data_IF_615753391140
#
_entry.id   IF_615753391140
#
_cell.length_a   1.000
_cell.length_b   1.000
_cell.length_c   1.000
_cell.angle_alpha   90.00
_cell.angle_beta   90.00
_cell.angle_gamma   90.00
#
_symmetry.space_group_name_H-M   'P 1'
#
loop_
_entity.id
_entity.type
_entity.pdbx_description
1 polymer ?
#
# COMPACT_ATOMS: atom_id res chain seq x y z
N UNK A 1 2.77 -0.59 -19.16
CA UNK A 1 1.45 -0.98 -18.21
C UNK A 1 2.15 -2.19 -17.70
N UNK A 2 1.96 -3.29 -18.29
CA UNK A 2 2.01 -4.44 -17.48
C UNK A 2 3.84 -5.04 -17.10
N UNK A 3 4.76 -4.49 -17.76
CA UNK A 3 6.25 -3.84 -16.90
C UNK A 3 6.39 -3.20 -15.41
N UNK A 4 5.31 -2.36 -15.61
CA UNK A 4 5.11 -0.98 -14.79
C UNK A 4 4.84 -1.74 -13.61
N UNK A 5 3.51 -2.40 -13.36
CA UNK A 5 2.87 -2.98 -12.68
C UNK A 5 3.95 -4.54 -11.29
N UNK A 6 4.32 -5.38 -12.63
CA UNK A 6 5.46 -6.51 -12.28
C UNK A 6 6.45 -5.56 -11.41
N UNK A 7 7.26 -4.31 -11.68
CA UNK A 7 8.09 -3.58 -11.11
C UNK A 7 7.38 -3.44 -9.84
N UNK A 8 6.71 -2.71 -10.07
CA UNK A 8 5.57 -2.22 -8.49
C UNK A 8 5.64 -3.47 -7.51
N UNK A 9 5.07 -4.25 -8.20
CA UNK A 9 5.09 -5.77 -7.50
C UNK A 9 6.28 -6.28 -6.80
N UNK A 10 7.39 -6.44 -7.27
CA UNK A 10 8.30 -6.51 -6.86
C UNK A 10 9.08 -5.97 -5.66
N UNK A 11 8.85 -4.82 -6.27
CA UNK A 11 9.20 -3.02 -5.26
C UNK A 11 8.38 -3.28 -4.21
N UNK A 12 7.01 -3.46 -4.00
CA UNK A 12 6.14 -3.45 -2.79
C UNK A 12 6.96 -4.90 -1.98
N UNK A 13 6.69 -6.08 -2.50
CA UNK A 13 7.21 -6.92 -1.51
C UNK A 13 8.27 -7.01 -1.06
N UNK A 14 9.67 -6.79 -1.55
CA UNK A 14 11.07 -6.05 -1.47
C UNK A 14 10.84 -5.24 0.08
N UNK A 15 10.18 -4.14 0.01
CA UNK A 15 9.67 -3.42 1.07
C UNK A 15 8.71 -3.81 2.20
N UNK A 16 7.89 -4.61 2.04
CA UNK A 16 7.18 -5.56 3.15
C UNK A 16 8.34 -6.50 3.65
N UNK A 17 8.64 -7.21 2.94
CA UNK A 17 10.51 -8.20 3.57
C UNK A 17 10.70 -7.07 4.52
N UNK A 18 11.35 -5.99 3.87
CA UNK A 18 12.31 -5.38 4.40
C UNK A 18 11.73 -4.60 6.12
N UNK A 19 10.27 -4.53 5.70
CA UNK A 19 9.62 -3.60 7.26
C UNK A 19 9.38 -5.10 8.06
N UNK A 20 8.65 -5.86 7.28
CA UNK A 20 8.22 -7.29 7.91
C UNK A 20 9.52 -7.39 9.11
N UNK A 21 10.29 -8.40 8.35
CA UNK A 21 11.80 -8.73 9.37
C UNK A 21 12.45 -7.58 9.43
N UNK A 22 12.71 -6.70 9.31
CA UNK A 22 13.13 -5.14 10.20
C UNK A 22 12.55 -4.67 11.87
N UNK A 23 11.06 -4.65 11.37
CA UNK A 23 10.26 -4.44 12.36
C UNK A 23 10.68 -5.83 13.64
N UNK A 24 10.18 -7.24 13.24
CA UNK A 24 9.91 -8.07 13.82
C UNK A 24 11.47 -8.22 14.52
N UNK A 25 12.61 -8.11 14.03
CA UNK A 25 13.98 -7.51 14.45
C UNK A 25 14.14 -6.81 15.61
N UNK A 26 13.51 -5.38 15.46
CA UNK A 26 13.58 -4.13 16.13
C UNK A 26 12.79 -4.74 17.75
N UNK A 27 11.34 -5.46 17.06
CA UNK A 27 10.55 -5.72 18.10
C UNK A 27 11.27 -6.88 19.18
N UNK A 28 12.06 -7.43 18.79
CA UNK A 28 12.39 -8.60 19.49
C UNK A 28 13.53 -8.18 20.17
N UNK A 29 14.63 -7.48 19.70
CA UNK A 29 15.48 -6.63 20.84
C UNK A 29 15.40 -5.77 21.86
N UNK A 30 14.46 -4.99 21.36
CA UNK A 30 14.45 -3.61 21.85
C UNK A 30 13.08 -3.50 22.84
N UNK A 31 11.86 -4.15 22.34
CA UNK A 31 10.67 -4.35 22.54
C UNK A 31 9.93 -5.57 22.83
N UNK A 32 10.14 -7.00 23.48
CA UNK A 32 9.79 -8.12 22.93
C UNK A 32 8.59 -7.71 23.60
N UNK A 33 8.37 -7.01 24.88
CA UNK A 33 6.81 -6.79 25.75
C UNK A 33 5.79 -6.56 24.33
N UNK A 34 5.92 -5.53 23.20
CA UNK A 34 4.87 -5.41 22.37
C UNK A 34 4.98 -6.65 21.36
N UNK A 35 6.04 -7.26 21.09
CA UNK A 35 6.00 -8.35 19.98
C UNK A 35 4.33 -9.53 20.91
N UNK A 36 3.96 -9.96 19.60
CA UNK A 36 2.54 -10.47 20.04
C UNK A 36 2.74 -11.66 18.95
N UNK A 37 2.18 -12.80 19.32
CA UNK A 37 2.32 -14.25 19.19
C UNK A 37 1.58 -14.23 17.05
N UNK A 38 0.26 -13.33 17.14
CA UNK A 38 -0.43 -13.13 16.02
C UNK A 38 0.47 -11.99 14.88
N UNK A 39 1.48 -11.44 15.22
CA UNK A 39 2.11 -10.29 14.36
C UNK A 39 2.40 -10.38 13.21
N UNK A 40 2.53 -11.95 12.64
CA UNK A 40 2.86 -12.28 11.60
C UNK A 40 1.14 -11.91 10.69
N UNK A 41 0.04 -11.74 11.44
CA UNK A 41 -1.06 -11.47 10.56
C UNK A 41 -0.69 -9.93 9.87
N UNK A 42 0.14 -9.39 10.39
CA UNK A 42 -0.59 -7.71 10.35
C UNK A 42 0.38 -7.72 8.82
N UNK A 43 1.88 -7.88 8.66
CA UNK A 43 2.46 -7.77 7.36
C UNK A 43 1.86 -8.65 6.09
N UNK A 44 1.61 -9.98 6.44
CA UNK A 44 0.56 -10.25 5.03
C UNK A 44 -0.39 -10.09 4.79
N UNK A 45 -1.60 -9.06 6.34
CA UNK A 45 -2.42 -8.53 5.99
C UNK A 45 -2.17 -7.01 4.35
N UNK A 46 -1.53 -6.33 5.47
CA UNK A 46 -0.85 -5.67 4.22
C UNK A 46 0.03 -5.53 3.14
N UNK A 47 -0.04 -6.91 2.75
CA UNK A 47 1.27 -7.35 1.55
C UNK A 47 -0.06 -7.47 0.55
N UNK A 48 -1.15 -8.20 1.10
CA UNK A 48 -2.33 -8.52 0.24
C UNK A 48 -3.14 -7.20 -0.23
N UNK A 49 -3.47 -6.64 0.46
CA UNK A 49 -4.27 -5.37 0.02
C UNK A 49 -3.44 -4.35 -0.36
N UNK A 50 -1.82 -4.44 -0.60
CA UNK A 50 -0.95 -3.48 -1.80
C UNK A 50 -0.65 -4.11 -2.88
N UNK A 51 -0.88 -5.25 -2.51
CA UNK A 51 -0.85 -6.20 -4.28
C UNK A 51 -2.55 -6.01 -5.12
N UNK A 52 -3.55 -6.16 -3.97
CA UNK A 52 -4.54 -5.71 -4.82
C UNK A 52 -4.80 -4.44 -4.75
N UNK A 53 -4.22 -3.19 -4.46
CA UNK A 53 -3.68 -2.17 -4.83
C UNK A 53 -3.40 -1.87 -5.92
N UNK A 54 -1.95 -2.59 -6.27
CA UNK A 54 -1.13 -2.41 -7.49
C UNK A 54 -1.98 -2.86 -8.64
N UNK A 55 -2.69 -4.48 -8.44
CA UNK A 55 -3.65 -4.55 -9.33
C UNK A 55 -4.73 -4.38 -10.16
N UNK A 56 -5.57 -3.05 -8.98
CA UNK A 56 -6.34 -2.40 -10.00
C UNK A 56 -5.87 -1.39 -10.13
N UNK A 57 -4.72 -0.67 -10.64
CA UNK A 57 -3.67 0.36 -11.33
C UNK A 57 -3.78 -0.61 -12.74
N UNK A 58 -3.60 -1.31 -12.89
CA UNK A 58 -3.55 -2.19 -13.69
C UNK A 58 -5.13 -1.96 -15.10
N UNK A 59 -6.40 -1.86 -14.45
CA UNK A 59 -7.84 -2.22 -14.81
C UNK A 59 -8.13 -0.04 -15.02
N UNK A 60 -7.53 0.37 -14.54
CA UNK A 60 -7.70 1.64 -13.84
C UNK A 60 -7.34 2.47 -15.99
N UNK A 61 -8.47 2.98 -16.68
CA UNK A 61 -8.09 3.67 -18.22
C UNK A 61 -7.05 4.96 -17.69
N UNK A 62 -5.98 4.79 -18.72
CA UNK A 62 -5.24 5.80 -18.87
C UNK A 62 -5.44 7.38 -18.79
N UNK A 63 -6.56 7.87 -17.80
CA UNK A 63 -6.77 9.01 -17.90
C UNK A 63 -6.33 9.43 -16.34
N UNK A 64 -5.36 10.39 -16.05
CA UNK A 64 -5.31 10.79 -14.65
C UNK A 64 -6.32 11.14 -13.71
N UNK A 65 -6.92 11.99 -14.34
CA UNK A 65 -8.61 11.97 -13.50
C UNK A 65 -9.15 10.47 -12.61
N UNK A 66 -9.37 9.42 -13.87
CA UNK A 66 -9.69 8.10 -13.46
C UNK A 66 -9.07 7.50 -12.56
N UNK A 67 -7.22 7.59 -12.93
CA UNK A 67 -6.42 6.91 -11.52
C UNK A 67 -6.67 7.85 -10.30
N UNK A 68 -6.88 9.21 -9.87
CA UNK A 68 -7.17 9.43 -8.76
C UNK A 68 -8.30 9.07 -8.04
N UNK A 69 -9.09 9.07 -8.35
CA UNK A 69 -11.17 8.14 -7.96
C UNK A 69 -10.56 6.49 -7.52
N UNK A 70 -9.87 5.77 -8.40
CA UNK A 70 -9.78 4.57 -8.10
C UNK A 70 -9.02 4.72 -6.67
N UNK A 71 -7.77 5.54 -6.86
CA UNK A 71 -7.09 5.49 -5.43
C UNK A 71 -7.53 5.98 -4.35
N UNK A 72 -8.47 7.14 -4.51
CA UNK A 72 -9.55 6.95 -3.47
C UNK A 72 -10.18 6.26 -2.69
N UNK A 73 -11.17 5.21 -3.83
CA UNK A 73 -11.75 4.29 -3.21
C UNK A 73 -11.25 3.16 -3.11
N UNK A 74 -10.22 3.01 -3.26
CA UNK A 74 -9.30 1.59 -2.64
C UNK A 74 -8.96 2.37 -1.17
N UNK A 75 -8.30 3.77 -0.65
CA UNK A 75 -7.80 4.20 0.05
C UNK A 75 -9.15 3.93 1.41
N UNK A 76 -10.39 4.34 0.71
CA UNK A 76 -11.46 4.46 1.72
C UNK A 76 -11.65 2.55 1.79
N UNK A 77 -11.89 1.89 0.91
CA UNK A 77 -12.24 0.63 1.48
C UNK A 77 -11.01 -0.21 1.97
N UNK A 78 -9.50 0.27 2.34
CA UNK A 78 -8.35 -0.01 3.27
C UNK A 78 -9.35 0.31 4.34
N UNK A 79 -9.28 1.57 4.79
CA UNK A 79 -9.96 1.91 5.75
C UNK A 79 -11.03 1.34 6.49
N UNK A 80 -11.79 0.78 5.74
CA UNK A 80 -12.94 -0.23 6.62
C UNK A 80 -12.51 -1.65 6.58
N UNK A 81 -11.44 -1.71 5.89
CA UNK A 81 -11.24 -3.49 5.90
C UNK A 81 -10.00 -3.49 6.85
N UNK A 82 -9.16 -2.26 6.94
CA UNK A 82 -8.36 -2.35 8.50
C UNK A 82 -8.91 -1.99 9.55
N UNK A 83 -10.27 -1.51 9.74
CA UNK A 83 -10.89 -1.44 10.86
C UNK A 83 -11.91 -2.36 11.73
N UNK A 84 -12.24 -3.48 10.25
CA UNK A 84 -12.74 -4.33 10.56
C UNK A 84 -12.06 -5.55 10.79
N UNK A 85 -10.77 -5.64 10.69
CA UNK A 85 -9.49 -6.63 11.39
C UNK A 85 -9.04 -6.38 12.43
N UNK A 86 -9.18 -4.64 12.84
CA UNK A 86 -8.97 -4.41 14.27
C UNK A 86 -10.09 -4.96 15.23
N UNK A 87 -11.47 -5.16 14.90
CA UNK A 87 -12.70 -5.46 15.68
C UNK A 87 -12.67 -6.78 15.77
N UNK A 88 -12.19 -7.71 14.59
CA UNK A 88 -12.32 -8.71 14.51
C UNK A 88 -11.20 -9.48 15.43
N UNK A 89 -10.07 -8.99 15.83
CA UNK A 89 -9.26 -9.30 16.32
C UNK A 89 -9.22 -8.98 17.88
N UNK A 90 -10.01 -7.72 17.98
CA UNK A 90 -10.38 -7.84 19.58
C UNK A 90 -11.40 -8.78 20.19
N UNK A 91 -12.20 -9.07 19.15
CA UNK A 91 -13.31 -10.66 19.36
C UNK A 91 -12.51 -11.12 19.74
N UNK A 92 -11.47 -11.99 19.20
CA UNK A 92 -10.88 -13.16 19.68
C UNK A 92 -9.68 -12.88 20.63
N UNK A 93 -8.75 -11.65 20.57
CA UNK A 93 -7.76 -11.48 21.60
C UNK A 93 -7.76 -10.53 22.00
N UNK A 94 -8.53 -10.21 23.25
CA UNK A 94 -8.76 -8.90 24.25
C UNK A 94 -7.76 -8.13 24.78
N UNK A 95 -6.41 -9.62 25.51
CA UNK A 95 -5.24 -9.25 26.16
C UNK A 95 -4.25 -8.62 25.40
N UNK A 96 -4.19 -8.63 23.70
CA UNK A 96 -3.36 -8.53 23.08
C UNK A 96 -3.68 -7.40 22.02
N UNK A 97 -4.90 -7.06 21.98
CA UNK A 97 -5.57 -5.58 21.74
C UNK A 97 -4.74 -4.70 21.19
N UNK A 98 -3.95 -3.61 22.01
CA UNK A 98 -3.29 -2.67 22.60
C UNK A 98 -1.84 -3.23 21.77
N UNK A 99 -1.64 -4.34 21.63
CA UNK A 99 -0.07 -4.04 21.43
C UNK A 99 -0.08 -4.78 19.61
N UNK A 100 -1.37 -5.11 19.03
CA UNK A 100 -1.44 -5.58 18.18
C UNK A 100 -2.54 -4.34 16.96
N UNK A 101 -3.00 -3.13 17.74
CA UNK A 101 -3.33 -1.97 16.86
C UNK A 101 -2.14 -0.64 17.35
N UNK A 102 -1.39 -0.64 17.88
CA UNK A 102 -0.34 0.06 17.95
C UNK A 102 0.76 -1.20 16.71
N UNK A 103 0.86 -2.15 16.37
CA UNK A 103 1.89 -2.76 15.48
C UNK A 103 1.00 -2.40 14.02
N UNK A 104 -0.26 -2.18 14.22
CA UNK A 104 -1.26 -2.56 13.50
C UNK A 104 -1.37 -1.05 12.75
N UNK A 105 -1.24 0.12 13.50
CA UNK A 105 -1.21 1.68 13.13
C UNK A 105 -0.04 2.02 12.42
N UNK A 106 1.02 1.46 13.05
CA UNK A 106 2.53 1.74 12.33
C UNK A 106 2.60 0.84 10.77
N UNK A 107 2.25 -0.43 10.40
CA UNK A 107 1.83 -0.59 9.69
C UNK A 107 1.03 0.10 8.41
N UNK A 108 0.25 0.21 9.37
CA UNK A 108 -1.27 1.44 8.18
C UNK A 108 -0.34 1.98 7.66
N UNK A 109 0.57 3.03 8.29
CA UNK A 109 0.99 4.05 8.20
C UNK A 109 2.22 4.13 6.69
N UNK A 110 3.17 3.32 7.30
CA UNK A 110 4.15 2.80 6.52
C UNK A 110 3.24 2.31 5.12
N UNK A 111 2.69 1.84 5.15
CA UNK A 111 1.92 1.03 3.61
C UNK A 111 0.94 2.14 3.03
N UNK A 112 0.64 3.43 3.75
CA UNK A 112 -0.03 4.80 3.19
C UNK A 112 0.97 5.41 2.23
N UNK A 113 2.01 5.55 3.12
CA UNK A 113 3.34 6.45 2.09
C UNK A 113 3.71 5.69 0.79
N UNK A 114 3.74 4.61 1.37
CA UNK A 114 4.34 3.29 0.03
C UNK A 114 3.34 3.59 -0.92
N UNK A 115 1.84 3.11 -0.85
CA UNK A 115 0.92 3.72 -1.46
C UNK A 115 0.49 4.45 -2.03
N UNK A 116 1.44 6.34 -1.63
CA UNK A 116 1.27 7.48 -2.19
C UNK A 116 2.05 7.50 -2.73
N UNK A 117 3.43 6.98 -2.41
CA UNK A 117 4.53 7.24 -3.83
C UNK A 117 4.31 6.34 -5.08
N UNK A 118 3.81 4.92 -5.16
CA UNK A 118 3.09 4.38 -6.40
C UNK A 118 2.27 5.09 -7.10
N UNK A 119 1.17 5.70 -6.19
CA UNK A 119 0.04 6.32 -6.85
C UNK A 119 1.28 7.58 -7.48
N UNK A 120 1.40 8.79 -6.99
CA UNK A 120 2.02 9.68 -7.32
C UNK A 120 3.32 9.26 -8.91
N UNK A 121 4.13 8.48 -8.77
CA UNK A 121 4.79 7.48 -9.83
C UNK A 121 3.81 7.39 -11.12
N UNK A 122 2.83 6.62 -10.91
CA UNK A 122 2.04 5.99 -11.77
C UNK A 122 1.06 7.42 -12.93
N UNK A 123 0.53 8.13 -12.03
CA UNK A 123 0.07 9.00 -11.94
C UNK A 123 0.82 9.99 -13.08
N UNK A 124 2.02 10.46 -12.75
CA UNK A 124 3.40 11.22 -13.91
C UNK A 124 3.52 10.17 -14.84
N UNK A 125 3.45 8.53 -14.94
CA UNK A 125 3.40 8.21 -15.73
C UNK A 125 2.61 8.31 -16.91
N UNK A 126 1.81 7.97 -16.30
CA UNK A 126 0.36 8.10 -17.37
C UNK A 126 0.65 10.15 -18.10
N UNK A 127 -0.04 10.53 -17.09
CA UNK A 127 0.64 12.22 -17.76
C UNK A 127 1.59 12.11 -18.97
N UNK A 128 2.83 11.88 -19.02
CA UNK A 128 4.32 11.85 -19.66
C UNK A 128 3.71 10.86 -20.80
N UNK A 129 2.94 9.92 -20.91
CA UNK A 129 2.72 9.29 -22.11
C UNK A 129 1.22 9.73 -23.19
N UNK A 130 0.46 10.45 -22.41
CA UNK A 130 -0.42 11.27 -22.86
C UNK A 130 0.03 12.35 -23.53
N UNK A 131 1.49 12.98 -23.03
CA UNK A 131 2.34 13.71 -23.80
C UNK A 131 2.55 13.94 -24.57
N UNK A 132 3.56 12.77 -24.57
CA UNK A 132 4.11 12.26 -26.36
C UNK A 132 3.00 11.70 -26.90
N UNK A 133 1.64 11.04 -26.78
CA UNK A 133 1.17 11.24 -28.04
C UNK A 133 0.48 12.09 -28.24
N UNK A 134 0.58 13.30 -28.09
CA UNK A 134 0.43 14.70 -28.73
C UNK A 134 1.19 15.14 -30.07
N UNK A 135 0.45 15.51 -31.15
CA UNK A 135 1.16 15.74 -32.33
C UNK A 135 2.11 16.70 -31.88
N UNK A 136 3.67 16.89 -32.86
CA UNK A 136 4.62 17.58 -32.68
C UNK A 136 4.11 18.99 -32.59
N UNK A 137 3.15 19.96 -32.72
CA UNK A 137 2.94 21.01 -33.13
C UNK A 137 1.72 21.51 -31.60
N UNK A 138 1.89 20.84 -31.41
CA UNK A 138 1.02 20.92 -29.95
C UNK A 138 2.44 21.16 -28.83
N UNK A 139 3.24 20.41 -29.33
CA UNK A 139 4.34 20.43 -28.22
C UNK A 139 5.39 21.42 -27.92
N UNK A 140 5.36 22.45 -28.76
CA UNK A 140 6.25 23.80 -28.60
C UNK A 140 5.49 25.12 -28.09
N UNK A 141 4.30 24.63 -28.06
CA UNK A 141 3.11 25.64 -27.17
C UNK A 141 3.01 25.84 -25.54
N UNK A 142 3.59 24.94 -25.04
CA UNK A 142 3.38 25.08 -23.65
C UNK A 142 5.16 25.15 -22.81
#
# INVERSE_FOLDING_TARGET
MKKLVVYFIILHTAMLLITGFGMWLILSHFFPEILIDSYVIIPVFFYILGIIFILQFRRTPREAGKVVNVYMLIRTFKIFTSFAIILIYWLLDKANIRNFAILFIIFYLISLIWETYIYLRMEKYIKYKKDQEKPPTERISQ
#
